data_IF_825815492297
#
_entry.id   IF_825815492297
#
_cell.length_a   1.000
_cell.length_b   1.000
_cell.length_c   1.000
_cell.angle_alpha   90.00
_cell.angle_beta   90.00
_cell.angle_gamma   90.00
#
_symmetry.space_group_name_H-M   'P 1'
#
loop_
_entity.id
_entity.type
_entity.pdbx_description
1 polymer ?
#
# COMPACT_ATOMS: atom_id res chain seq x y z
N UNK A 1 -20.17 -12.90 10.21
CA UNK A 1 -18.82 -13.47 9.37
C UNK A 1 -17.87 -12.61 8.71
N UNK A 2 -16.42 -13.67 8.88
CA UNK A 2 -15.76 -12.39 8.63
C UNK A 2 -16.11 -11.57 7.63
N UNK A 3 -15.99 -10.50 7.21
CA UNK A 3 -15.69 -9.18 6.21
C UNK A 3 -15.70 -9.59 4.84
N UNK A 4 -15.54 -8.57 3.87
CA UNK A 4 -15.48 -9.48 2.40
C UNK A 4 -13.55 -9.32 2.52
N UNK A 5 -13.08 -9.98 1.65
CA UNK A 5 -11.77 -10.28 1.49
C UNK A 5 -10.94 -9.31 1.09
N UNK A 6 -9.67 -9.19 1.91
CA UNK A 6 -8.80 -8.02 1.50
C UNK A 6 -7.75 -8.35 1.17
N UNK A 7 -6.94 -8.07 -0.08
CA UNK A 7 -5.66 -8.52 -0.55
C UNK A 7 -4.82 -7.48 -0.07
N UNK A 8 -3.59 -8.38 0.50
CA UNK A 8 -2.67 -7.85 1.52
C UNK A 8 -1.29 -8.21 0.40
N UNK A 9 -0.37 -6.99 -0.34
CA UNK A 9 0.61 -6.63 -1.15
C UNK A 9 1.92 -6.04 -0.21
N UNK A 10 2.91 -6.88 -0.42
CA UNK A 10 3.95 -6.45 0.01
C UNK A 10 5.10 -6.03 -0.53
N UNK A 11 5.58 -5.37 -0.40
CA UNK A 11 6.83 -4.94 -1.59
C UNK A 11 8.19 -4.17 -0.89
N UNK A 12 9.36 -3.96 -1.13
CA UNK A 12 10.20 -3.27 -1.19
C UNK A 12 10.88 -3.25 -2.39
N UNK A 13 10.62 -1.77 -2.84
CA UNK A 13 11.24 -1.37 -4.14
C UNK A 13 13.15 -0.82 -4.51
N UNK A 14 13.53 -0.48 -5.40
CA UNK A 14 14.77 -0.26 -5.81
C UNK A 14 15.41 1.01 -4.70
N UNK A 15 16.03 1.10 -4.48
CA UNK A 15 16.56 1.91 -3.34
C UNK A 15 17.54 2.63 -4.18
N UNK A 16 18.47 2.21 -5.38
CA UNK A 16 19.67 3.08 -6.04
C UNK A 16 19.14 3.86 -6.87
N UNK A 17 18.04 3.42 -7.85
CA UNK A 17 17.59 3.43 -8.86
C UNK A 17 16.37 4.45 -8.97
N UNK A 18 15.84 5.89 -9.07
CA UNK A 18 14.21 5.88 -9.13
C UNK A 18 14.32 5.41 -10.66
N UNK A 19 14.40 5.80 -11.59
CA UNK A 19 13.80 5.00 -12.85
C UNK A 19 13.75 3.77 -12.98
N UNK A 20 14.28 2.59 -11.76
CA UNK A 20 13.79 1.21 -11.77
C UNK A 20 12.45 1.43 -10.70
N UNK A 21 12.65 2.26 -9.78
CA UNK A 21 11.14 2.74 -8.91
C UNK A 21 10.37 2.92 -9.40
N UNK A 22 10.18 4.02 -10.21
CA UNK A 22 9.19 4.43 -11.70
C UNK A 22 8.47 3.29 -11.75
N UNK A 23 9.43 2.63 -12.76
CA UNK A 23 9.14 1.32 -13.29
C UNK A 23 8.74 -0.08 -12.50
N UNK A 24 8.94 -0.14 -11.04
CA UNK A 24 8.06 -0.87 -10.48
C UNK A 24 6.84 -0.12 -9.67
N UNK A 25 6.49 0.61 -9.45
CA UNK A 25 5.57 1.42 -9.38
C UNK A 25 4.35 1.68 -10.75
N UNK A 26 4.79 1.41 -11.71
CA UNK A 26 4.12 1.57 -12.69
C UNK A 26 3.56 -0.07 -12.88
N UNK A 27 4.47 -1.11 -12.92
CA UNK A 27 3.82 -2.51 -13.08
C UNK A 27 3.57 -2.96 -11.56
N UNK A 28 3.59 -2.24 -10.18
CA UNK A 28 2.22 -2.73 -9.10
C UNK A 28 0.82 -2.06 -9.80
N UNK A 29 0.65 -0.81 -10.15
CA UNK A 29 -0.57 -0.62 -10.78
C UNK A 29 -1.03 -1.29 -11.82
N UNK A 30 -0.01 -1.75 -12.46
CA UNK A 30 -0.89 -2.70 -13.60
C UNK A 30 -1.24 -4.32 -13.39
N UNK A 31 -0.50 -5.24 -12.11
CA UNK A 31 -1.47 -5.96 -11.25
C UNK A 31 -2.48 -5.86 -11.23
N UNK A 32 -2.93 -4.50 -10.14
CA UNK A 32 -3.98 -4.25 -9.96
C UNK A 32 -5.10 -4.17 -10.90
N UNK A 33 -4.30 -3.38 -11.94
CA UNK A 33 -5.70 -3.45 -13.40
C UNK A 33 -6.00 -4.47 -13.88
N UNK A 34 -4.51 -5.64 -13.76
CA UNK A 34 -5.01 -6.84 -14.43
C UNK A 34 -5.72 -7.71 -12.83
N UNK A 35 -5.66 -7.47 -11.65
CA UNK A 35 -6.74 -7.88 -10.45
C UNK A 35 -8.02 -7.54 -10.82
N UNK A 36 -8.05 -6.38 -10.98
CA UNK A 36 -9.79 -6.19 -11.89
C UNK A 36 -10.09 -6.50 -12.60
N UNK A 37 -9.25 -6.68 -13.46
CA UNK A 37 -9.94 -7.40 -15.13
C UNK A 37 -10.47 -9.08 -14.79
N UNK A 38 -9.85 -9.69 -13.57
CA UNK A 38 -9.64 -10.80 -13.38
C UNK A 38 -11.03 -10.96 -12.56
N UNK A 39 -11.47 -10.27 -11.67
CA UNK A 39 -12.47 -10.52 -10.39
C UNK A 39 -13.35 -11.00 -11.06
N UNK A 40 -14.31 -11.18 -11.81
CA UNK A 40 -15.23 -12.17 -12.83
C UNK A 40 -14.80 -13.00 -13.02
N UNK A 41 -13.31 -13.70 -12.53
CA UNK A 41 -13.22 -15.13 -13.53
C UNK A 41 -13.23 -16.41 -12.28
N UNK A 42 -14.18 -16.54 -12.37
CA UNK A 42 -14.68 -18.37 -11.32
C UNK A 42 -14.29 -19.07 -12.34
N UNK A 43 -13.20 -20.28 -12.13
CA UNK A 43 -12.99 -21.13 -12.86
C UNK A 43 -13.79 -22.51 -12.00
N UNK A 44 -14.37 -23.57 -12.70
CA UNK A 44 -15.44 -24.69 -12.20
C UNK A 44 -14.60 -25.31 -11.78
N UNK A 45 -13.42 -24.91 -10.84
CA UNK A 45 -12.44 -25.67 -10.19
C UNK A 45 -12.75 -25.53 -8.74
N UNK A 46 -13.09 -26.48 -7.77
CA UNK A 46 -13.40 -26.98 -6.81
C UNK A 46 -12.27 -26.96 -5.82
N UNK A 47 -12.25 -26.51 -4.70
CA UNK A 47 -11.56 -26.12 -3.06
C UNK A 47 -10.33 -27.11 -3.01
N UNK A 48 -10.21 -28.24 -3.49
CA UNK A 48 -8.59 -28.66 -3.14
C UNK A 48 -7.97 -29.28 -4.58
N UNK A 49 -8.55 -28.91 -5.92
CA UNK A 49 -7.35 -28.73 -6.90
C UNK A 49 -6.43 -27.64 -6.87
N UNK A 50 -4.85 -27.89 -6.65
CA UNK A 50 -4.00 -26.91 -6.58
C UNK A 50 -4.10 -26.29 -7.92
N UNK A 51 -4.87 -26.07 -8.68
CA UNK A 51 -5.25 -25.38 -9.85
C UNK A 51 -6.71 -24.41 -9.83
N UNK A 52 -7.18 -24.55 -8.55
CA UNK A 52 -8.34 -23.84 -7.95
C UNK A 52 -8.25 -22.55 -7.70
N UNK A 53 -8.74 -21.10 -8.52
CA UNK A 53 -8.79 -19.55 -8.25
C UNK A 53 -8.85 -19.00 -7.11
N UNK A 54 -7.85 -18.30 -6.76
CA UNK A 54 -8.10 -17.95 -5.22
C UNK A 54 -8.32 -16.89 -6.06
N UNK A 55 -9.20 -15.96 -4.64
CA UNK A 55 -10.24 -14.86 -5.21
C UNK A 55 -9.71 -13.38 -5.12
N UNK A 56 -9.86 -12.81 -6.08
CA UNK A 56 -8.75 -11.71 -6.67
C UNK A 56 -9.64 -9.81 -6.03
N UNK A 57 -10.02 -9.81 -4.71
CA UNK A 57 -10.49 -8.91 -4.55
C UNK A 57 -10.23 -7.06 -4.86
N UNK A 58 -10.72 -6.41 -5.18
CA UNK A 58 -10.48 -5.10 -5.41
C UNK A 58 -10.29 -4.05 -4.21
N UNK A 59 -10.60 -4.98 -3.00
CA UNK A 59 -10.33 -4.13 -1.57
C UNK A 59 -8.76 -4.93 -1.39
N UNK A 60 -7.63 -3.88 -1.65
CA UNK A 60 -6.37 -3.84 -2.02
C UNK A 60 -5.66 -3.26 -0.36
N UNK A 61 -4.98 -4.05 0.16
CA UNK A 61 -3.63 -2.68 1.04
C UNK A 61 -2.09 -3.39 0.51
N UNK A 62 -1.37 -2.21 -0.13
CA UNK A 62 -0.19 -2.59 -0.71
C UNK A 62 0.38 -1.97 0.35
N UNK A 63 1.60 -2.56 1.15
CA UNK A 63 2.53 -1.82 2.02
C UNK A 63 3.77 -2.01 1.80
N UNK A 64 5.08 -1.69 2.54
CA UNK A 64 6.49 -1.78 2.80
C UNK A 64 7.30 -0.37 2.26
N UNK A 65 8.32 -1.11 2.14
CA UNK A 65 9.23 0.28 1.87
C UNK A 65 9.42 0.31 -0.02
N UNK A 66 8.41 1.48 0.12
CA UNK A 66 8.97 2.07 -1.34
C UNK A 66 9.70 3.16 -2.10
N UNK A 67 11.36 3.48 -0.67
CA UNK A 67 12.27 3.24 -1.14
C UNK A 67 12.26 5.07 -1.77
N UNK A 68 10.70 5.74 -1.89
CA UNK A 68 10.30 6.87 -2.23
C UNK A 68 10.05 7.71 -0.85
N UNK A 69 10.47 8.90 -1.08
CA UNK A 69 9.96 10.48 -0.35
C UNK A 69 8.29 10.53 -0.53
N UNK A 70 7.51 11.09 0.12
CA UNK A 70 5.75 11.71 0.01
C UNK A 70 6.44 13.01 -0.76
N UNK A 71 6.07 13.03 -2.07
CA UNK A 71 5.28 13.64 -2.75
C UNK A 71 6.57 13.75 -4.28
N UNK A 72 7.52 12.50 -3.55
CA UNK A 72 8.49 13.01 -4.81
C UNK A 72 7.59 12.34 -6.47
N UNK A 73 8.47 12.35 -7.34
CA UNK A 73 7.82 11.78 -8.47
C UNK A 73 7.89 10.55 -8.95
N UNK A 74 8.55 9.87 -8.01
CA UNK A 74 8.25 8.01 -7.74
C UNK A 74 7.11 7.65 -6.95
N UNK A 75 6.91 8.47 -6.00
CA UNK A 75 5.67 8.37 -5.31
C UNK A 75 4.33 8.54 -5.56
N UNK A 76 4.37 10.06 -6.21
CA UNK A 76 3.13 9.98 -7.64
C UNK A 76 2.71 9.43 -8.74
N UNK A 77 4.04 8.55 -9.48
CA UNK A 77 3.63 7.40 -9.85
C UNK A 77 2.37 6.58 -9.56
N UNK A 78 2.55 6.19 -8.45
CA UNK A 78 1.73 5.13 -7.98
C UNK A 78 0.49 5.37 -7.62
N UNK A 79 -0.16 7.34 -6.98
CA UNK A 79 -1.43 7.88 -6.50
C UNK A 79 -1.76 8.87 -7.80
N UNK A 80 -1.25 8.72 -8.58
CA UNK A 80 -1.85 9.69 -9.92
C UNK A 80 -3.09 9.46 -10.33
N UNK A 81 -4.28 9.87 -10.58
CA UNK A 81 -5.24 9.21 -11.90
C UNK A 81 -4.50 8.60 -13.05
N UNK A 82 -5.35 7.71 -13.69
CA UNK A 82 -5.20 7.27 -14.75
C UNK A 82 -6.59 8.00 -15.65
N UNK A 83 -6.02 8.44 -17.01
CA UNK A 83 -6.81 8.46 -17.66
C UNK A 83 -8.65 8.26 -17.70
N UNK A 84 -9.29 8.90 -16.82
CA UNK A 84 -10.30 8.70 -16.90
C UNK A 84 -10.69 8.30 -15.67
N UNK A 85 -10.42 7.24 -14.95
CA UNK A 85 -10.55 6.67 -14.06
C UNK A 85 -10.24 6.80 -12.81
N UNK A 86 -9.70 7.85 -12.45
CA UNK A 86 -9.29 8.14 -11.13
C UNK A 86 -7.78 7.09 -10.58
N UNK A 87 -7.69 7.89 -9.13
CA UNK A 87 -6.31 7.12 -8.86
C UNK A 87 -6.59 5.46 -8.46
N UNK A 88 -5.73 4.79 -9.08
CA UNK A 88 -5.81 3.37 -8.71
C UNK A 88 -5.73 3.39 -7.16
N UNK A 89 -4.69 3.38 -6.57
CA UNK A 89 -3.91 3.64 -5.01
C UNK A 89 -4.35 4.91 -4.25
N UNK A 90 -4.57 5.14 -3.17
CA UNK A 90 -4.76 5.94 -2.12
C UNK A 90 -3.92 5.86 -1.42
N UNK A 91 -3.27 7.11 -0.67
CA UNK A 91 -2.10 6.96 0.51
C UNK A 91 -3.37 6.88 1.81
N UNK A 92 -3.17 5.89 2.44
CA UNK A 92 -3.67 5.77 3.84
C UNK A 92 -3.47 6.92 4.77
N UNK A 93 -2.22 7.27 4.50
CA UNK A 93 -1.74 8.49 5.58
C UNK A 93 -2.76 9.14 5.50
N UNK A 94 -2.38 10.28 4.00
CA UNK A 94 -3.64 11.33 3.42
C UNK A 94 -5.14 11.30 3.72
N UNK A 95 -5.39 9.75 3.41
CA UNK A 95 -6.79 9.16 4.14
C UNK A 95 -6.89 9.94 5.52
N UNK A 96 -6.11 9.48 6.55
CA UNK A 96 -6.26 9.72 8.06
C UNK A 96 -6.39 11.15 8.79
N UNK A 97 -5.00 11.74 7.85
CA UNK A 97 -4.23 12.89 8.43
C UNK A 97 -4.51 13.57 7.67
N UNK A 98 -5.02 13.84 6.19
CA UNK A 98 -4.88 14.57 5.57
C UNK A 98 -3.54 15.49 4.89
N UNK A 99 -3.48 16.81 4.86
CA UNK A 99 -2.39 17.28 4.45
C UNK A 99 -1.09 17.48 5.31
N UNK A 100 -0.87 16.56 6.44
CA UNK A 100 -0.64 16.66 7.94
C UNK A 100 0.82 15.93 7.15
N UNK A 101 1.94 16.43 7.14
CA UNK A 101 3.68 15.69 7.17
C UNK A 101 3.70 14.01 7.69
N UNK A 102 4.00 13.30 6.46
CA UNK A 102 4.37 11.73 7.03
C UNK A 102 5.41 11.65 8.05
N UNK A 103 4.89 10.85 8.92
CA UNK A 103 5.49 10.72 10.42
C UNK A 103 6.78 9.90 9.48
N UNK A 104 7.81 10.16 10.34
CA UNK A 104 8.93 9.07 9.42
C UNK A 104 8.90 7.61 10.07
N UNK A 105 9.56 7.22 9.08
CA UNK A 105 9.33 5.50 9.42
C UNK A 105 11.14 5.15 9.19
N UNK A 106 12.24 5.82 8.73
CA UNK A 106 13.42 5.27 8.94
C UNK A 106 14.30 7.09 9.69
N UNK A 107 15.54 6.83 9.50
CA UNK A 107 16.63 7.51 10.06
C UNK A 107 16.35 8.27 11.59
N UNK A 108 15.31 7.92 12.60
CA UNK A 108 14.95 8.39 13.81
C UNK A 108 16.22 8.23 15.10
N UNK A 109 17.07 6.86 14.22
CA UNK A 109 17.97 6.02 15.75
C UNK A 109 19.07 5.94 15.25
N UNK A 110 19.27 5.62 13.73
CA UNK A 110 19.94 5.10 12.91
C UNK A 110 21.14 6.44 11.71
N UNK A 111 21.76 7.32 12.89
CA UNK A 111 22.08 8.99 11.96
C UNK A 111 23.19 7.87 10.83
N UNK A 112 23.81 6.72 10.87
CA UNK A 112 24.79 6.71 10.49
C UNK A 112 24.41 6.27 8.53
N UNK A 113 23.60 5.50 8.72
CA UNK A 113 22.71 5.04 7.68
C UNK A 113 22.16 6.52 6.88
N UNK A 114 21.33 7.15 7.68
CA UNK A 114 20.46 8.03 7.03
C UNK A 114 20.95 9.54 7.92
N UNK A 115 21.43 9.66 6.83
CA UNK A 115 22.99 11.39 7.33
C UNK A 115 21.83 12.42 7.13
N UNK A 116 20.62 12.40 6.35
CA UNK A 116 19.67 13.23 6.05
C UNK A 116 18.64 13.49 6.98
N UNK A 117 18.79 12.85 8.17
CA UNK A 117 17.69 12.46 9.56
C UNK A 117 16.58 11.74 9.07
N UNK A 118 15.49 11.49 9.78
CA UNK A 118 14.39 11.28 9.95
C UNK A 118 13.87 11.64 9.14
N UNK A 119 12.94 10.46 7.95
CA UNK A 119 12.09 10.55 7.28
C UNK A 119 11.37 9.57 6.98
N UNK A 120 10.19 9.68 5.96
CA UNK A 120 9.55 8.09 5.16
C UNK A 120 9.87 7.94 4.10
N UNK A 121 9.79 6.44 4.20
CA UNK A 121 9.79 5.43 2.80
C UNK A 121 9.21 4.48 2.72
N UNK A 122 8.57 4.30 4.17
CA UNK A 122 7.46 2.78 4.01
C UNK A 122 5.87 3.84 3.91
N UNK A 123 4.79 2.90 3.41
CA UNK A 123 3.68 3.27 3.47
C UNK A 123 2.52 2.10 3.67
N UNK A 124 1.82 2.83 3.53
CA UNK A 124 0.46 1.87 3.37
C UNK A 124 -0.70 2.51 1.94
N UNK A 125 -0.55 2.12 0.98
CA UNK A 125 -1.59 2.50 -0.17
C UNK A 125 -2.43 1.53 -0.36
N UNK A 126 -3.87 2.00 -0.41
CA UNK A 126 -4.98 1.39 -0.67
C UNK A 126 -5.75 1.37 -1.52
N UNK A 127 -6.32 0.16 -2.27
CA UNK A 127 -7.44 0.34 -3.23
C UNK A 127 -8.74 1.85 -2.72
N UNK A 128 -9.00 2.28 -4.21
CA UNK A 128 -10.51 3.03 -3.69
C UNK A 128 -11.34 2.16 -3.13
N UNK A 129 -11.72 0.67 -3.30
CA UNK A 129 -12.66 0.01 -2.42
C UNK A 129 -12.59 -0.24 -0.95
N UNK A 130 -11.35 0.15 -0.44
CA UNK A 130 -11.22 0.16 0.87
C UNK A 130 -10.45 1.58 1.63
N UNK A 131 -10.74 2.61 0.96
CA UNK A 131 -10.24 3.82 1.31
C UNK A 131 -10.85 4.54 2.55
N UNK A 132 -12.24 4.28 2.38
CA UNK A 132 -13.08 4.90 3.35
C UNK A 132 -13.03 3.94 4.99
N UNK A 133 -12.61 2.76 4.34
CA UNK A 133 -12.70 1.93 5.50
C UNK A 133 -11.40 2.23 6.66
N UNK A 134 -10.41 3.13 5.88
CA UNK A 134 -9.32 3.58 6.71
C UNK A 134 -9.51 4.39 8.15
N UNK A 135 -8.85 3.75 9.31
CA UNK A 135 -9.66 4.41 10.48
C UNK A 135 -8.35 5.06 11.16
N UNK A 136 -7.02 4.70 11.25
CA UNK A 136 -5.95 4.87 11.48
C UNK A 136 -4.92 4.17 10.95
N UNK A 137 -3.72 5.71 10.41
CA UNK A 137 -2.04 4.59 10.21
C UNK A 137 -1.62 5.68 11.45
N UNK A 138 -0.65 4.56 11.78
CA UNK A 138 0.51 5.00 13.03
C UNK A 138 1.77 4.55 12.70
N UNK A 139 2.74 5.29 13.18
CA UNK A 139 4.14 4.47 12.94
C UNK A 139 4.43 4.74 14.82
N UNK A 140 5.55 3.66 14.75
CA UNK A 140 5.67 3.21 16.25
C UNK A 140 7.34 3.56 16.34
N UNK A 141 7.45 5.30 16.53
CA UNK A 141 8.42 6.28 16.35
C UNK A 141 9.50 5.59 18.02
N UNK A 142 9.01 4.86 19.17
CA UNK A 142 9.78 4.82 20.11
C UNK A 142 10.47 3.25 20.24
N UNK A 143 10.60 3.03 19.27
CA UNK A 143 11.37 1.17 19.41
C UNK A 143 12.79 1.83 17.87
N UNK A 144 13.93 1.10 18.34
CA UNK A 144 15.19 0.91 17.90
C UNK A 144 15.44 -0.36 17.41
N UNK A 145 14.75 -1.40 17.57
CA UNK A 145 14.97 -2.57 16.92
C UNK A 145 15.16 -2.40 15.63
N UNK A 146 14.74 -1.68 14.64
CA UNK A 146 15.41 -2.03 13.39
C UNK A 146 15.95 -0.44 12.98
N UNK A 147 16.35 -0.16 11.40
CA UNK A 147 16.70 1.32 11.04
C UNK A 147 15.38 1.64 10.39
N UNK A 148 14.15 0.92 10.05
CA UNK A 148 13.26 1.35 9.48
C UNK A 148 11.65 0.94 10.86
N UNK A 149 11.21 2.20 11.30
CA UNK A 149 10.02 1.96 12.24
C UNK A 149 8.77 1.18 11.72
N UNK A 150 8.32 0.14 13.01
CA UNK A 150 6.75 -0.30 12.40
C UNK A 150 5.61 0.39 12.18
N UNK A 151 4.87 0.45 11.15
CA UNK A 151 3.56 1.13 10.65
C UNK A 151 2.81 -0.15 10.89
N UNK A 152 1.06 0.29 10.94
CA UNK A 152 0.11 -0.02 11.15
C UNK A 152 -0.75 0.43 10.82
N UNK A 153 -1.80 -0.17 10.71
CA UNK A 153 -3.09 0.51 9.50
C UNK A 153 -4.26 -0.23 10.29
N UNK A 154 -4.85 0.94 10.42
CA UNK A 154 -6.88 0.10 11.39
C UNK A 154 -7.75 0.25 9.97
N UNK A 155 -8.39 -0.81 9.81
CA UNK A 155 -9.51 -1.04 9.36
C UNK A 155 -10.80 -1.23 9.88
N UNK A 156 -11.95 -0.23 9.52
CA UNK A 156 -13.35 -0.20 10.21
C UNK A 156 -13.65 -1.82 9.32
N UNK A 157 -14.23 -3.30 10.32
CA UNK A 157 -15.10 -3.88 9.89
C UNK A 157 -16.94 -3.16 9.12
N UNK A 158 -16.93 -3.32 8.08
CA UNK A 158 -18.03 -3.47 7.59
C UNK A 158 -18.99 -4.49 8.02
N UNK A 159 -19.87 -3.49 8.70
CA UNK A 159 -21.22 -4.19 9.18
C UNK A 159 -22.17 -4.74 8.05
N UNK A 160 -22.19 -5.73 7.63
CA UNK A 160 -23.61 -6.23 6.73
C UNK A 160 -24.37 -6.55 7.10
N UNK A 161 -25.13 -5.28 7.01
CA UNK A 161 -26.85 -4.93 7.50
C UNK A 161 -27.65 -6.41 6.41
N UNK A 162 -28.07 -7.50 7.04
CA UNK A 162 -28.47 -8.46 6.80
C UNK A 162 -30.35 -8.22 6.70
#
# INVERSE_FOLDING_TARGET
GPGAPVQIVTTHLEFHSKAQRVSQMRRLRDLFDETLANQGYHPEVSGDDPYAATPRPARTVLCGDFNAVPDGEDYQTLIQPVDGDGARFHDAWRAVHGSAPHAPTCGLFDHRQWSQGAHCRDYFFVSKAICDAVTAVEVQSTTDASDHQPLAITLMEETLEI
#
